data_IF_160150194131
#
_entry.id   IF_160150194131
#
_cell.length_a   1.000
_cell.length_b   1.000
_cell.length_c   1.000
_cell.angle_alpha   90.00
_cell.angle_beta   90.00
_cell.angle_gamma   90.00
#
_symmetry.space_group_name_H-M   'P 1'
#
loop_
_entity.id
_entity.type
_entity.pdbx_description
1 polymer ?
#
# COMPACT_ATOMS: atom_id res chain seq x y z
N UNK A 1 -13.41 -0.01 7.20
CA UNK A 1 -12.28 0.10 6.06
C UNK A 1 -13.30 0.97 5.04
N UNK A 2 -12.39 1.97 4.29
CA UNK A 2 -13.09 3.33 3.59
C UNK A 2 -12.23 3.07 2.08
N UNK A 3 -13.34 3.01 0.81
CA UNK A 3 -12.96 3.12 -0.05
C UNK A 3 -12.86 4.27 -0.89
N UNK A 4 -11.38 4.95 -0.95
CA UNK A 4 -11.72 6.40 -1.25
C UNK A 4 -10.92 6.40 -2.74
N UNK A 5 -11.54 7.18 -3.89
CA UNK A 5 -11.41 7.84 -5.17
C UNK A 5 -10.61 9.05 -5.43
N UNK A 6 -9.59 8.47 -6.05
CA UNK A 6 -8.66 9.74 -6.41
C UNK A 6 -9.78 11.11 -7.00
N UNK A 7 -9.44 11.98 -6.10
CA UNK A 7 -10.20 13.56 -6.38
C UNK A 7 -8.70 14.46 -7.18
N UNK A 8 -7.91 14.02 -7.03
CA UNK A 8 -6.86 15.28 -7.83
C UNK A 8 -6.93 14.60 -8.94
N UNK A 9 -7.23 15.24 -10.09
CA UNK A 9 -6.89 14.54 -11.36
C UNK A 9 -5.91 15.43 -11.91
N UNK A 10 -5.42 16.20 -11.67
CA UNK A 10 -4.16 16.83 -11.96
C UNK A 10 -2.76 16.28 -11.27
N UNK A 11 -2.59 15.01 -10.94
CA UNK A 11 -1.74 14.35 -10.34
C UNK A 11 -0.14 14.56 -11.25
N UNK A 12 0.42 14.72 -10.99
CA UNK A 12 1.58 15.02 -12.14
C UNK A 12 2.43 13.11 -12.76
N UNK A 13 2.51 12.86 -13.96
CA UNK A 13 2.93 11.70 -14.10
C UNK A 13 4.07 11.29 -13.56
N UNK A 14 4.06 9.72 -13.08
CA UNK A 14 4.78 9.34 -12.23
C UNK A 14 6.09 9.17 -12.85
N UNK A 15 7.40 9.60 -12.55
CA UNK A 15 8.44 9.12 -12.96
C UNK A 15 8.80 8.00 -13.96
N UNK A 16 9.36 7.75 -15.05
CA UNK A 16 9.72 6.63 -14.99
C UNK A 16 11.37 5.68 -14.04
N UNK A 17 10.76 4.30 -14.25
CA UNK A 17 11.56 3.70 -13.21
C UNK A 17 10.72 3.39 -11.87
N UNK A 18 9.37 4.07 -11.43
CA UNK A 18 8.84 3.54 -10.45
C UNK A 18 8.23 2.02 -10.63
N UNK A 19 8.03 1.37 -9.76
CA UNK A 19 7.49 0.19 -9.61
C UNK A 19 5.93 0.13 -9.58
N UNK A 20 5.29 -0.66 -8.77
CA UNK A 20 4.01 -0.40 -8.81
C UNK A 20 3.57 -0.34 -7.66
N UNK A 21 4.29 -0.50 -6.53
CA UNK A 21 4.40 0.06 -5.05
C UNK A 21 4.65 1.37 -4.76
N UNK A 22 5.72 2.04 -5.57
CA UNK A 22 6.04 2.72 -6.00
C UNK A 22 4.97 4.19 -6.69
N UNK A 23 4.69 3.82 -7.59
CA UNK A 23 3.20 4.37 -8.35
C UNK A 23 1.93 4.75 -7.38
N UNK A 24 1.66 3.76 -6.63
CA UNK A 24 0.73 3.81 -5.41
C UNK A 24 1.21 4.82 -4.75
N UNK A 25 2.09 4.62 -4.12
CA UNK A 25 2.87 6.00 -2.95
C UNK A 25 2.59 7.12 -3.61
N UNK A 26 3.15 7.52 -4.54
CA UNK A 26 3.12 9.02 -5.31
C UNK A 26 1.38 9.30 -5.93
N UNK A 27 0.67 8.49 -6.35
CA UNK A 27 -0.83 8.86 -6.38
C UNK A 27 -1.56 9.30 -5.09
N UNK A 28 -0.92 8.16 -3.97
CA UNK A 28 -1.33 8.83 -2.78
C UNK A 28 -1.27 9.95 -1.76
N UNK A 29 0.38 9.83 -2.04
CA UNK A 29 0.67 11.11 -1.32
C UNK A 29 0.32 12.69 -2.45
N UNK A 30 0.25 12.28 -3.80
CA UNK A 30 -0.06 13.54 -3.95
C UNK A 30 -1.57 14.24 -3.60
N UNK A 31 -2.57 12.97 -3.83
CA UNK A 31 -4.12 12.87 -3.17
C UNK A 31 -4.12 13.41 -1.68
N UNK A 32 -3.28 12.99 -0.72
CA UNK A 32 -3.53 13.02 1.01
C UNK A 32 -2.82 14.61 1.01
N UNK A 33 -1.49 15.30 0.14
CA UNK A 33 -1.01 15.82 0.90
C UNK A 33 -0.79 17.37 0.36
N UNK A 34 -1.23 16.91 -1.46
CA UNK A 34 -1.14 17.74 -2.74
C UNK A 34 0.98 17.73 -3.08
N UNK A 35 1.04 16.78 -2.62
CA UNK A 35 3.01 16.97 -3.25
C UNK A 35 2.83 15.37 -3.21
N UNK A 36 3.38 14.79 -4.05
CA UNK A 36 3.52 13.22 -4.68
C UNK A 36 4.77 12.86 -3.47
N UNK A 37 4.73 11.53 -3.42
CA UNK A 37 5.41 10.81 -2.65
C UNK A 37 7.12 10.95 -3.46
N UNK A 38 7.84 11.17 -3.18
CA UNK A 38 9.44 10.46 -3.47
C UNK A 38 9.52 9.48 -3.42
N UNK A 39 10.42 9.05 -4.65
CA UNK A 39 11.40 7.58 -4.63
C UNK A 39 11.62 7.01 -3.45
N UNK A 40 11.88 5.75 -2.22
CA UNK A 40 12.57 6.18 -1.26
C UNK A 40 12.43 6.75 -0.06
N UNK A 41 11.04 7.43 -0.25
CA UNK A 41 10.43 8.02 1.35
C UNK A 41 10.73 7.07 2.35
N UNK A 42 11.33 6.87 3.11
CA UNK A 42 11.74 6.36 4.46
C UNK A 42 10.40 6.75 5.15
N UNK A 43 9.96 5.55 6.18
CA UNK A 43 8.58 5.72 6.92
C UNK A 43 9.36 7.27 7.98
N UNK A 44 8.34 7.75 8.09
CA UNK A 44 8.29 9.02 9.35
C UNK A 44 9.28 8.22 10.71
N UNK A 45 10.05 8.75 11.36
CA UNK A 45 9.88 8.28 12.33
C UNK A 45 8.80 7.94 13.30
N UNK A 46 8.21 8.73 13.09
CA UNK A 46 6.70 8.89 13.74
C UNK A 46 5.43 8.43 12.84
N UNK A 47 5.78 7.25 11.91
CA UNK A 47 4.51 6.30 10.96
C UNK A 47 4.40 6.77 9.85
N UNK A 48 4.73 5.92 9.40
CA UNK A 48 4.29 6.06 8.29
C UNK A 48 4.67 6.94 6.46
N UNK A 49 4.19 6.41 5.54
CA UNK A 49 5.01 6.81 4.33
C UNK A 49 4.32 7.78 3.79
N UNK A 50 2.90 8.42 4.23
CA UNK A 50 2.02 9.55 3.39
C UNK A 50 1.17 9.83 5.43
N UNK A 51 1.75 10.93 5.86
CA UNK A 51 0.78 11.30 6.69
C UNK A 51 0.28 10.72 8.09
N UNK A 52 1.47 9.68 8.08
CA UNK A 52 1.30 8.84 9.62
C UNK A 52 0.38 7.32 8.83
N UNK A 53 0.40 7.23 7.34
CA UNK A 53 -0.23 6.23 7.10
C UNK A 53 0.46 5.24 5.99
N UNK A 54 0.82 4.09 6.32
CA UNK A 54 1.80 3.37 5.33
C UNK A 54 0.64 2.71 4.07
N UNK A 55 1.76 3.06 3.29
CA UNK A 55 1.10 2.50 2.03
C UNK A 55 1.34 1.35 1.44
N UNK A 56 0.49 0.69 1.07
CA UNK A 56 1.14 -0.95 0.51
C UNK A 56 -0.16 -0.96 -0.34
N UNK A 57 0.63 -2.00 -1.52
CA UNK A 57 0.25 -2.71 -2.71
C UNK A 57 0.09 -4.48 -2.96
N UNK A 58 -0.09 -4.85 -3.66
CA UNK A 58 0.38 -6.37 -4.23
C UNK A 58 1.85 -6.56 -3.91
N UNK A 59 1.92 -7.58 -3.39
CA UNK A 59 3.64 -8.11 -3.22
C UNK A 59 4.12 -7.51 -1.96
N UNK A 60 3.59 -6.36 -1.51
CA UNK A 60 4.39 -5.49 -0.80
C UNK A 60 5.24 -5.88 0.21
N UNK A 61 6.07 -5.92 1.11
CA UNK A 61 6.38 -7.01 2.01
C UNK A 61 6.10 -6.27 3.47
N UNK A 62 5.64 -7.18 4.41
CA UNK A 62 5.38 -6.50 5.93
C UNK A 62 6.19 -6.33 7.22
N UNK A 63 7.16 -5.86 6.47
CA UNK A 63 7.97 -5.52 7.57
C UNK A 63 7.56 -4.06 8.10
N UNK A 64 8.22 -3.95 9.11
CA UNK A 64 8.24 -2.30 9.82
C UNK A 64 6.61 -1.72 9.98
N UNK A 65 5.68 -2.53 10.34
CA UNK A 65 4.30 -2.10 10.18
C UNK A 65 3.60 -1.47 11.34
N UNK A 66 4.46 -1.67 12.72
CA UNK A 66 3.92 -0.84 13.90
C UNK A 66 3.68 0.28 14.22
N UNK A 67 4.43 1.06 13.54
CA UNK A 67 4.89 2.43 13.71
C UNK A 67 4.07 3.37 12.67
N UNK A 68 2.58 3.32 12.74
CA UNK A 68 2.13 4.37 11.69
C UNK A 68 0.53 4.46 12.38
N UNK A 69 -0.50 5.20 11.68
CA UNK A 69 -1.79 5.81 12.19
C UNK A 69 -2.85 3.92 11.67
N UNK A 70 -2.05 3.49 10.51
CA UNK A 70 -3.37 2.87 9.60
C UNK A 70 -2.45 2.65 8.31
N UNK A 71 -3.44 2.01 7.42
CA UNK A 71 -2.63 1.63 6.27
C UNK A 71 -3.61 2.08 4.96
N UNK A 72 -3.01 2.40 3.95
CA UNK A 72 -3.30 2.15 3.00
C UNK A 72 -3.23 1.21 1.48
N UNK A 73 -3.79 0.80 0.84
CA UNK A 73 -4.20 -0.57 0.38
C UNK A 73 -4.52 0.18 -0.80
N UNK A 74 -3.74 -0.18 -1.86
CA UNK A 74 -3.98 0.37 -3.75
C UNK A 74 -3.15 -0.46 -4.69
N UNK A 75 -4.24 -0.01 -6.15
CA UNK A 75 -3.51 -0.81 -6.99
C UNK A 75 -2.94 0.12 -7.81
N UNK A 76 -1.66 -0.06 -8.65
CA UNK A 76 -1.06 1.05 -9.33
C UNK A 76 -1.92 1.14 -10.72
N UNK A 77 -3.02 0.59 -10.93
CA UNK A 77 -3.70 0.52 -12.12
C UNK A 77 -5.06 1.27 -12.33
N UNK A 78 -5.39 1.59 -10.80
CA UNK A 78 -7.16 1.79 -9.85
C UNK A 78 -6.88 3.28 -9.64
N UNK A 79 -8.13 3.91 -9.67
CA UNK A 79 -8.32 5.41 -9.49
C UNK A 79 -8.40 5.42 -7.55
N UNK A 80 -8.44 4.19 -7.63
CA UNK A 80 -8.84 4.43 -5.52
C UNK A 80 -8.13 3.66 -4.47
N UNK A 81 -8.07 3.75 -3.86
CA UNK A 81 -7.15 3.36 -2.56
C UNK A 81 -8.51 2.97 -1.44
N UNK A 82 -7.89 1.60 -0.50
CA UNK A 82 -8.58 1.65 0.51
C UNK A 82 -8.18 1.92 2.03
N UNK A 83 -8.47 2.25 2.69
CA UNK A 83 -8.32 3.12 3.82
C UNK A 83 -8.53 2.21 5.04
N UNK A 84 -7.49 1.57 6.05
CA UNK A 84 -7.84 0.59 7.07
C UNK A 84 -7.08 0.91 7.89
N UNK A 85 -7.67 0.60 9.27
CA UNK A 85 -7.64 0.81 10.63
C UNK A 85 -6.46 -0.82 10.75
N UNK A 86 -5.42 -0.24 11.76
CA UNK A 86 -4.31 -1.46 11.92
C UNK A 86 -5.41 -2.77 12.25
N UNK A 87 -6.50 -2.95 12.80
CA UNK A 87 -7.47 -4.46 12.54
C UNK A 87 -7.87 -5.07 11.88
N UNK A 88 -8.18 -3.85 10.75
CA UNK A 88 -8.56 -3.95 9.46
C UNK A 88 -7.62 -4.63 8.56
N UNK A 89 -6.52 -3.76 8.22
CA UNK A 89 -5.29 -4.70 7.98
C UNK A 89 -4.66 -5.98 8.66
N UNK A 90 -4.65 -6.17 9.90
CA UNK A 90 -4.55 -7.67 9.93
C UNK A 90 -5.58 -8.69 9.48
N UNK A 91 -6.81 -8.43 9.67
CA UNK A 91 -7.89 -8.93 8.93
C UNK A 91 -7.25 -9.48 7.66
N UNK A 92 -7.08 -8.18 6.80
CA UNK A 92 -6.61 -8.18 5.33
C UNK A 92 -5.45 -9.07 4.73
N UNK A 93 -4.41 -9.38 5.54
CA UNK A 93 -3.10 -10.24 5.64
C UNK A 93 -3.32 -11.31 5.99
N UNK A 94 -4.37 -11.23 7.08
CA UNK A 94 -4.62 -12.97 7.35
C UNK A 94 -4.96 -13.66 6.41
N UNK A 95 -5.83 -12.95 5.37
CA UNK A 95 -6.27 -14.00 4.40
C UNK A 95 -5.52 -13.33 2.94
N UNK A 96 -4.76 -12.74 3.34
CA UNK A 96 -3.90 -12.32 1.57
C UNK A 96 -2.78 -12.11 1.79
N UNK A 97 -1.90 -12.86 2.29
CA UNK A 97 -0.72 -12.94 3.13
C UNK A 97 -0.09 -14.24 2.71
N UNK A 98 1.49 -14.41 2.29
CA UNK A 98 2.38 -15.25 2.17
C UNK A 98 3.84 -15.10 2.57
N UNK A 99 4.51 -16.26 2.67
CA UNK A 99 5.81 -16.52 3.08
C UNK A 99 6.25 -16.77 1.75
N UNK A 100 7.21 -15.70 1.68
CA UNK A 100 8.26 -16.00 0.64
C UNK A 100 9.84 -16.15 1.16
N UNK A 101 10.25 -17.00 0.63
CA UNK A 101 11.82 -17.63 1.22
C UNK A 101 12.82 -17.20 -0.13
N UNK A 102 13.79 -16.77 0.21
CA UNK A 102 15.17 -16.71 -1.23
C UNK A 102 15.26 -17.66 -0.83
N UNK A 103 15.72 -18.47 -2.19
CA UNK A 103 16.58 -19.34 -2.60
C UNK A 103 17.59 -19.44 -2.00
N UNK A 104 18.11 -18.28 -2.33
CA UNK A 104 20.06 -18.21 -2.15
C UNK A 104 20.17 -17.96 -0.82
N UNK A 105 20.03 -17.34 0.28
CA UNK A 105 20.08 -16.85 1.74
C UNK A 105 19.20 -17.95 2.71
N UNK A 106 17.65 -18.01 2.13
CA UNK A 106 17.00 -19.23 3.00
C UNK A 106 16.29 -17.64 4.08
N UNK A 107 16.51 -16.82 4.00
CA UNK A 107 15.60 -15.90 4.28
C UNK A 107 13.96 -15.44 4.20
N UNK A 108 13.19 -15.53 5.11
CA UNK A 108 12.22 -15.75 5.06
C UNK A 108 11.52 -14.05 5.31
N UNK A 109 10.58 -13.71 4.14
CA UNK A 109 9.84 -12.40 3.93
C UNK A 109 8.27 -12.90 4.16
N UNK A 110 7.50 -12.04 5.21
CA UNK A 110 6.04 -12.26 4.97
C UNK A 110 5.01 -11.25 3.92
N UNK A 111 4.72 -11.56 2.60
CA UNK A 111 4.09 -10.47 1.49
C UNK A 111 2.84 -10.66 1.37
N UNK A 112 2.32 -9.18 1.10
CA UNK A 112 0.91 -9.44 0.82
C UNK A 112 1.24 -10.17 -0.62
N UNK A 113 -0.23 -10.80 -0.85
CA UNK A 113 -0.24 -11.99 -1.94
C UNK A 113 -0.14 -10.94 -3.10
N UNK A 114 -0.30 -11.52 -4.37
CA UNK A 114 -0.26 -10.71 -6.00
C UNK A 114 -2.09 -10.38 -5.72
N UNK A 115 -2.20 -9.41 -6.98
CA UNK A 115 -3.38 -9.06 -7.25
C UNK A 115 -3.97 -10.07 -7.84
N UNK A 116 -5.72 -10.17 -7.56
CA UNK A 116 -6.18 -11.06 -7.88
C UNK A 116 -7.89 -10.79 -7.84
N UNK A 117 -8.71 -11.49 -8.51
CA UNK A 117 -10.22 -11.21 -8.34
C UNK A 117 -10.58 -11.51 -7.00
N UNK A 118 -10.30 -12.52 -5.95
CA UNK A 118 -10.54 -12.53 -5.03
C UNK A 118 -10.52 -11.58 -3.80
N UNK A 119 -9.20 -11.13 -4.24
CA UNK A 119 -8.65 -10.20 -3.24
C UNK A 119 -9.16 -8.71 -3.70
N UNK A 120 -9.78 -8.39 -4.48
CA UNK A 120 -10.26 -7.10 -4.98
C UNK A 120 -12.00 -7.43 -4.52
N UNK A 121 -12.59 -8.47 -4.54
CA UNK A 121 -13.94 -8.83 -4.27
C UNK A 121 -13.90 -8.79 -2.43
N UNK A 122 -12.76 -9.28 -2.15
CA UNK A 122 -13.14 -9.42 -0.73
C UNK A 122 -12.65 -7.78 -0.01
N UNK A 123 -11.93 -6.97 -0.73
CA UNK A 123 -11.94 -5.49 -0.25
C UNK A 123 -13.28 -4.66 -0.12
N UNK A 124 -14.05 -4.89 -1.88
CA UNK A 124 -15.26 -4.75 -2.09
C UNK A 124 -16.23 -4.51 -1.26
N UNK A 125 -16.56 -6.26 -0.62
CA UNK A 125 -17.44 -6.76 0.09
C UNK A 125 -17.65 -6.11 1.38
N UNK A 126 -16.21 -5.31 1.89
CA UNK A 126 -16.29 -4.54 3.26
C UNK A 126 -15.68 -3.16 3.42
N UNK A 127 -15.87 -2.30 2.29
CA UNK A 127 -15.46 -1.08 1.61
C UNK A 127 -17.06 -0.84 2.01
#
# INVERSE_FOLDING_TARGET
MLKVNYQRLDCPECPNGYNKGETVEWKVGYELTGIPSARNNKPAEDGGDVNGWQVKSPKASLTGRDNCDGYIFGFADANFFYQMSKEEFESFIEEFSYIDRDSRTGRQKVRIKSDSKKMREWLQARA
#
